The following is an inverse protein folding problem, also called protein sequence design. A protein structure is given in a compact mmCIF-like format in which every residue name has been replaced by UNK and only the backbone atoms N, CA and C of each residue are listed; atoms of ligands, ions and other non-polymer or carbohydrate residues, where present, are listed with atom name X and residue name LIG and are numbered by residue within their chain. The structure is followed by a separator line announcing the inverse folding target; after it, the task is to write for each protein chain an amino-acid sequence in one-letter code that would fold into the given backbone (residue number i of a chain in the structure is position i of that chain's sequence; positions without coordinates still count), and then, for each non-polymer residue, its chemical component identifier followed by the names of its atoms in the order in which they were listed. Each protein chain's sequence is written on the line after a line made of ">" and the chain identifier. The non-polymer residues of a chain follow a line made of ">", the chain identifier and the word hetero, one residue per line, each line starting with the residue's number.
data_IF_012241388255
#
_entry.id   IF_012241388255
#
_cell.length_a   1.000
_cell.length_b   1.000
_cell.length_c   1.000
_cell.angle_alpha   90.00
_cell.angle_beta   90.00
_cell.angle_gamma   90.00
#
_symmetry.space_group_name_H-M   'P 1'
#
loop_
_entity.id
_entity.type
_entity.pdbx_description
1 polymer ?
#
# COMPACT_ATOMS: atom_id res chain seq x y z
N UNK A 1 49.05 16.45 62.27
CA UNK A 1 49.49 15.70 61.21
C UNK A 1 49.14 14.34 61.24
N UNK A 2 48.14 14.29 59.99
CA UNK A 2 47.23 12.88 59.18
C UNK A 2 46.95 12.81 58.37
N UNK A 3 47.27 12.43 57.33
CA UNK A 3 46.80 12.77 56.04
C UNK A 3 45.17 12.05 56.01
N UNK A 4 44.28 12.08 55.51
CA UNK A 4 42.72 11.91 55.38
C UNK A 4 43.28 11.05 54.28
N UNK A 5 42.64 9.70 53.78
CA UNK A 5 42.53 9.05 52.66
C UNK A 5 41.32 8.63 52.58
N UNK A 6 40.71 9.79 51.10
CA UNK A 6 39.75 9.83 50.44
C UNK A 6 39.20 8.33 49.97
N UNK A 7 38.75 7.54 50.36
CA UNK A 7 38.10 6.34 49.73
C UNK A 7 36.86 6.44 48.71
N UNK A 8 37.39 6.70 47.48
CA UNK A 8 36.23 7.01 46.62
C UNK A 8 35.39 5.37 46.42
N UNK A 9 34.08 5.28 46.58
CA UNK A 9 33.08 4.61 46.25
C UNK A 9 32.60 4.29 45.19
N UNK A 10 33.16 3.69 44.27
CA UNK A 10 32.67 3.50 42.55
C UNK A 10 31.22 3.08 42.94
N UNK A 11 29.76 3.43 42.69
CA UNK A 11 28.50 3.14 42.36
C UNK A 11 28.53 2.78 41.18
N UNK A 12 28.68 0.89 40.69
CA UNK A 12 28.38 0.64 39.95
C UNK A 12 26.61 0.28 40.41
N UNK A 13 25.89 1.12 39.36
CA UNK A 13 24.41 0.89 39.00
C UNK A 13 24.23 0.29 37.84
N UNK A 14 24.30 -1.47 38.12
CA UNK A 14 23.73 -2.48 37.60
C UNK A 14 22.18 -1.90 36.88
N UNK A 15 22.05 -1.27 35.81
CA UNK A 15 20.65 -1.23 35.65
C UNK A 15 20.31 -2.52 34.66
N UNK A 16 19.14 -3.64 35.44
CA UNK A 16 18.72 -4.43 35.11
C UNK A 16 17.58 -4.19 34.16
N UNK A 17 17.98 -4.50 32.51
CA UNK A 17 17.47 -3.97 31.50
C UNK A 17 16.35 -5.78 31.46
N UNK A 18 15.58 -5.65 32.45
CA UNK A 18 14.33 -7.02 31.76
C UNK A 18 13.87 -6.49 30.28
N UNK A 19 14.85 -7.80 29.68
CA UNK A 19 13.96 -7.35 28.34
C UNK A 19 12.91 -8.45 27.91
N UNK A 20 11.77 -7.80 28.38
CA UNK A 20 10.40 -8.48 28.12
C UNK A 20 10.43 -9.37 26.85
N UNK A 21 10.65 -10.19 26.80
CA UNK A 21 10.70 -11.23 25.42
C UNK A 21 9.33 -11.02 25.28
N UNK A 22 8.64 -10.27 24.83
CA UNK A 22 7.74 -10.77 23.98
C UNK A 22 7.92 -11.59 23.07
N UNK A 23 6.91 -13.01 23.45
CA UNK A 23 6.91 -13.93 22.14
C UNK A 23 6.78 -14.01 20.74
N UNK A 24 6.91 -12.57 20.16
CA UNK A 24 6.92 -12.91 18.73
C UNK A 24 7.57 -13.91 18.31
N UNK A 25 6.92 -14.72 17.42
CA UNK A 25 6.99 -15.87 16.84
C UNK A 25 8.16 -15.02 15.55
N UNK A 26 9.33 -15.70 15.53
CA UNK A 26 10.34 -15.07 14.95
C UNK A 26 10.27 -15.15 13.24
N UNK A 27 9.72 -13.95 13.05
CA UNK A 27 9.74 -13.40 11.56
C UNK A 27 10.79 -14.24 10.98
N UNK A 28 10.13 -15.72 9.50
CA UNK A 28 11.08 -15.77 8.84
C UNK A 28 11.95 -15.06 7.49
N UNK A 29 12.94 -15.20 7.89
CA UNK A 29 13.59 -14.27 7.10
C UNK A 29 13.85 -15.10 5.53
N UNK A 30 14.06 -14.27 4.71
CA UNK A 30 14.40 -14.66 3.41
C UNK A 30 15.97 -15.26 3.02
N UNK A 31 16.18 -16.51 2.37
CA UNK A 31 17.30 -16.92 2.17
C UNK A 31 17.95 -15.77 1.43
N UNK A 32 17.48 -15.37 0.30
CA UNK A 32 17.89 -14.15 -0.82
C UNK A 32 16.97 -13.40 -1.02
N UNK A 33 17.10 -12.14 -1.36
CA UNK A 33 16.58 -11.35 -2.19
C UNK A 33 16.85 -10.63 -3.37
N UNK A 34 16.24 -10.62 -4.63
CA UNK A 34 16.90 -10.44 -5.63
C UNK A 34 16.27 -9.97 -6.97
N UNK A 35 16.53 -8.80 -7.15
CA UNK A 35 15.62 -8.15 -8.27
C UNK A 35 15.65 -9.33 -9.60
N UNK A 36 14.70 -9.86 -9.89
CA UNK A 36 15.15 -10.82 -11.64
C UNK A 36 14.81 -9.83 -13.01
N UNK A 37 14.28 -8.53 -12.54
CA UNK A 37 14.21 -7.54 -14.15
C UNK A 37 13.77 -6.40 -13.18
N UNK A 38 14.36 -5.32 -14.51
CA UNK A 38 14.43 -4.02 -14.55
C UNK A 38 13.56 -3.18 -15.67
N UNK A 39 12.49 -3.23 -15.65
CA UNK A 39 12.76 -2.25 -16.98
C UNK A 39 11.89 -1.04 -16.68
N UNK A 40 12.33 0.03 -17.29
CA UNK A 40 12.24 1.62 -17.39
C UNK A 40 11.48 2.34 -18.84
N UNK A 41 10.69 2.92 -18.26
CA UNK A 41 9.61 3.30 -19.42
C UNK A 41 9.48 4.96 -19.26
N UNK A 42 9.88 5.98 -20.28
CA UNK A 42 10.34 7.15 -19.90
C UNK A 42 9.00 7.34 -21.43
N UNK A 43 7.91 8.54 -21.26
CA UNK A 43 6.76 9.04 -21.77
C UNK A 43 7.38 10.48 -21.86
N UNK A 44 8.44 11.50 -21.61
CA UNK A 44 8.39 12.55 -21.10
C UNK A 44 8.41 13.28 -20.15
N UNK A 45 6.49 13.23 -19.70
CA UNK A 45 6.17 13.35 -18.67
C UNK A 45 5.82 12.71 -16.98
N UNK A 46 6.10 11.20 -17.70
CA UNK A 46 5.48 10.21 -16.96
C UNK A 46 6.76 9.00 -16.96
N UNK A 47 7.69 8.92 -16.42
CA UNK A 47 8.74 8.56 -16.00
C UNK A 47 7.83 6.90 -14.82
N UNK A 48 8.42 5.71 -15.27
CA UNK A 48 7.97 4.41 -14.31
C UNK A 48 9.70 3.42 -14.50
N UNK A 49 10.00 2.78 -13.60
CA UNK A 49 10.76 1.51 -13.32
C UNK A 49 9.92 0.93 -12.52
N UNK A 50 10.13 -0.43 -13.67
CA UNK A 50 9.57 -1.65 -12.91
C UNK A 50 10.55 -2.52 -12.00
N UNK A 51 10.44 -3.02 -10.99
CA UNK A 51 11.45 -3.97 -10.71
C UNK A 51 10.49 -5.18 -9.95
N UNK A 52 11.01 -6.24 -10.65
CA UNK A 52 10.57 -7.56 -10.35
C UNK A 52 11.67 -8.22 -9.24
N UNK A 53 10.64 -8.28 -8.02
CA UNK A 53 11.61 -8.67 -6.80
C UNK A 53 11.22 -10.05 -6.56
N UNK A 54 12.19 -11.39 -6.31
CA UNK A 54 11.92 -12.23 -5.87
C UNK A 54 12.45 -12.46 -4.48
N UNK A 55 12.07 -12.92 -3.18
CA UNK A 55 12.91 -13.61 -1.81
C UNK A 55 12.42 -14.18 -1.93
N UNK A 56 13.54 -15.60 -1.81
CA UNK A 56 13.67 -17.01 -1.24
C UNK A 56 13.63 -17.28 -0.34
N UNK A 57 12.72 -18.25 -0.11
CA UNK A 57 12.18 -19.22 1.03
C UNK A 57 13.18 -20.69 0.58
N UNK A 58 13.15 -21.58 2.12
CA UNK A 58 14.08 -22.65 2.01
C UNK A 58 13.45 -23.71 0.56
N UNK A 59 11.79 -23.67 0.44
CA UNK A 59 11.48 -24.34 -0.73
C UNK A 59 9.72 -23.34 -1.97
N UNK A 60 10.19 -22.20 -0.63
CA UNK A 60 9.38 -21.24 -1.68
C UNK A 60 9.73 -20.07 -2.04
N UNK A 61 8.52 -18.85 -2.81
CA UNK A 61 9.34 -17.70 -3.03
C UNK A 61 8.17 -17.22 -2.80
N UNK A 62 8.38 -15.57 -2.97
CA UNK A 62 7.40 -14.41 -3.14
C UNK A 62 7.57 -13.82 -4.13
N UNK A 63 7.32 -13.18 -4.56
CA UNK A 63 7.17 -12.84 -6.39
C UNK A 63 6.22 -11.26 -5.97
N UNK A 64 7.21 -9.97 -6.55
CA UNK A 64 6.41 -9.09 -6.21
C UNK A 64 6.94 -8.19 -7.08
N UNK A 65 6.15 -6.77 -7.40
CA UNK A 65 6.61 -5.99 -8.55
C UNK A 65 6.32 -4.55 -7.76
N UNK A 66 7.96 -3.56 -7.97
CA UNK A 66 7.54 -2.26 -7.65
C UNK A 66 8.04 -1.47 -8.44
N UNK A 67 6.95 -0.64 -8.54
CA UNK A 67 7.19 0.23 -9.47
C UNK A 67 6.98 1.83 -9.05
N UNK A 68 8.25 2.37 -9.73
CA UNK A 68 9.04 3.65 -9.21
C UNK A 68 7.78 4.59 -10.64
N UNK A 69 7.51 5.78 -9.57
CA UNK A 69 6.39 6.17 -10.70
C UNK A 69 6.34 8.07 -10.55
N UNK A 70 7.27 8.60 -11.35
CA UNK A 70 7.71 10.12 -11.41
C UNK A 70 6.95 10.73 -12.54
N UNK A 71 6.14 11.66 -11.63
CA UNK A 71 4.67 11.95 -12.76
C UNK A 71 5.34 13.73 -12.74
N UNK A 72 5.19 14.80 -13.99
CA UNK A 72 5.85 15.81 -13.59
C UNK A 72 4.35 16.91 -13.23
N UNK A 73 2.78 16.20 -13.49
CA UNK A 73 1.95 16.96 -12.73
C UNK A 73 1.51 15.97 -11.84
N UNK A 74 0.73 16.41 -10.69
CA UNK A 74 0.07 15.41 -10.09
C UNK A 74 -1.44 15.23 -10.18
N UNK A 75 -1.93 15.54 -11.26
CA UNK A 75 -3.04 15.43 -11.83
C UNK A 75 -3.05 14.13 -12.91
N UNK A 76 -1.52 13.84 -12.81
CA UNK A 76 -1.56 12.87 -14.13
C UNK A 76 -1.79 11.31 -13.16
N UNK A 77 -1.85 11.06 -11.48
CA UNK A 77 -2.85 10.01 -10.99
C UNK A 77 -4.49 10.20 -10.80
N UNK A 78 -4.64 9.38 -11.34
CA UNK A 78 -6.15 9.17 -11.16
C UNK A 78 -7.05 7.68 -10.91
N UNK A 79 -8.60 8.17 -10.91
CA UNK A 79 -8.83 6.67 -10.67
C UNK A 79 -10.24 6.73 -11.40
N UNK A 80 -10.82 5.61 -12.06
CA UNK A 80 -11.81 5.52 -12.92
C UNK A 80 -12.76 4.12 -12.39
N UNK A 81 -14.00 4.70 -12.23
CA UNK A 81 -14.90 2.86 -11.92
C UNK A 81 -14.79 2.33 -13.06
N UNK A 82 -15.30 1.10 -12.60
CA UNK A 82 -16.01 0.08 -13.21
C UNK A 82 -17.45 0.59 -14.06
N UNK A 83 -17.63 0.56 -15.44
CA UNK A 83 -18.35 0.90 -16.09
C UNK A 83 -18.86 1.97 -15.87
N UNK A 84 -18.04 3.15 -15.59
CA UNK A 84 -17.76 4.78 -16.18
C UNK A 84 -18.46 5.30 -14.85
N UNK A 85 -18.96 4.56 -14.05
CA UNK A 85 -20.26 5.28 -13.00
C UNK A 85 -19.84 4.62 -11.09
N UNK A 86 -20.06 5.33 -10.39
CA UNK A 86 -19.69 4.58 -8.68
C UNK A 86 -20.74 3.19 -8.77
N UNK A 87 -21.00 2.66 -8.57
CA UNK A 87 -21.91 1.37 -8.59
C UNK A 87 -21.75 0.18 -7.56
N UNK A 88 -22.60 -0.23 -6.78
CA UNK A 88 -21.68 -1.41 -5.96
C UNK A 88 -22.05 -2.92 -6.21
N UNK A 89 -22.30 -2.82 -7.84
CA UNK A 89 -22.56 -3.78 -8.57
C UNK A 89 -21.38 -4.21 -9.53
N UNK A 90 -21.35 -2.66 -9.94
CA UNK A 90 -20.49 -2.57 -11.08
C UNK A 90 -19.18 -3.28 -10.69
N UNK A 91 -18.22 -4.30 -11.82
CA UNK A 91 -17.09 -4.96 -11.84
C UNK A 91 -16.59 -5.30 -13.26
N UNK A 92 -15.35 -4.76 -13.24
CA UNK A 92 -14.90 -5.27 -14.76
C UNK A 92 -12.94 -5.64 -14.13
N UNK A 93 -12.61 -5.97 -15.52
CA UNK A 93 -11.38 -6.64 -15.11
C UNK A 93 -10.18 -5.20 -15.42
N UNK A 94 -9.27 -4.90 -14.66
CA UNK A 94 -8.76 -3.73 -14.70
C UNK A 94 -7.95 -3.49 -15.58
N UNK A 95 -7.46 -4.34 -16.25
CA UNK A 95 -7.00 -3.91 -18.10
C UNK A 95 -8.03 -3.21 -18.62
N UNK A 96 -9.41 -3.71 -19.15
CA UNK A 96 -10.61 -3.26 -19.69
C UNK A 96 -10.62 -1.81 -19.22
N UNK A 97 -10.66 -1.46 -17.93
CA UNK A 97 -10.87 -0.16 -17.16
C UNK A 97 -9.83 0.70 -18.09
N UNK A 98 -8.26 0.53 -17.43
CA UNK A 98 -7.44 1.05 -17.90
C UNK A 98 -7.13 1.13 -19.38
N UNK A 99 -7.75 0.28 -20.51
CA UNK A 99 -7.26 0.94 -21.77
C UNK A 99 -8.54 1.83 -22.25
N UNK A 100 -9.37 1.90 -21.67
CA UNK A 100 -11.14 3.06 -21.91
C UNK A 100 -10.19 4.42 -21.39
N UNK A 101 -8.98 4.61 -20.41
CA UNK A 101 -8.91 5.47 -19.37
C UNK A 101 -7.33 5.85 -20.74
N UNK A 102 -6.74 5.20 -21.50
CA UNK A 102 -5.65 5.55 -22.01
C UNK A 102 -4.03 5.43 -20.80
N UNK A 103 -4.82 4.09 -19.71
CA UNK A 103 -3.75 4.41 -18.77
C UNK A 103 -2.03 3.65 -19.19
N UNK A 104 -1.34 4.14 -18.52
CA UNK A 104 0.16 4.27 -19.04
C UNK A 104 0.29 2.77 -17.38
N UNK A 105 0.28 3.57 -16.76
CA UNK A 105 0.40 2.31 -15.15
C UNK A 105 -1.17 2.04 -14.88
N UNK A 106 -1.61 1.02 -14.41
CA UNK A 106 -2.91 1.16 -13.13
C UNK A 106 -2.72 -0.23 -12.66
N UNK A 107 -3.36 0.21 -11.57
CA UNK A 107 -3.57 -1.04 -10.43
C UNK A 107 -4.95 -1.18 -9.96
N UNK A 108 -5.79 -2.67 -9.50
CA UNK A 108 -7.02 -1.91 -8.35
C UNK A 108 -6.71 -1.06 -7.64
N UNK A 109 -7.88 -0.52 -7.52
CA UNK A 109 -8.44 0.38 -6.38
C UNK A 109 -8.70 -0.35 -5.11
N UNK A 110 -9.99 0.55 -4.81
CA UNK A 110 -10.45 0.07 -3.75
C UNK A 110 -11.49 -1.27 -3.91
N UNK A 111 -12.12 -1.24 -2.48
CA UNK A 111 -13.39 -2.38 -2.37
C UNK A 111 -14.89 -1.60 -1.64
N UNK A 112 -15.43 -0.81 -2.56
CA UNK A 112 -16.82 -0.30 -1.93
C UNK A 112 -18.15 -1.39 -2.50
N UNK A 113 -17.80 -2.43 -3.20
CA UNK A 113 -18.72 -2.67 -3.68
C UNK A 113 -19.64 -3.10 -2.53
N UNK A 114 -20.96 -3.27 -2.82
CA UNK A 114 -22.37 -3.57 -2.15
C UNK A 114 -22.55 -4.11 -1.18
N UNK A 115 -21.31 -4.72 -0.67
CA UNK A 115 -21.17 -5.75 0.29
C UNK A 115 -20.22 -4.86 1.89
N UNK A 116 -19.57 -3.73 1.25
CA UNK A 116 -19.01 -2.84 2.53
C UNK A 116 -19.71 -1.50 2.33
N UNK A 117 -20.15 -0.95 3.37
CA UNK A 117 -21.03 0.35 3.51
C UNK A 117 -20.38 1.15 4.89
N UNK A 118 -19.05 0.97 4.44
CA UNK A 118 -18.21 2.15 5.13
C UNK A 118 -17.38 2.61 4.45
N UNK A 119 -17.02 4.11 5.46
CA UNK A 119 -15.83 5.14 4.99
C UNK A 119 -16.14 6.14 3.50
N UNK A 120 -15.17 6.91 2.97
CA UNK A 120 -14.80 8.09 2.49
C UNK A 120 -15.35 7.60 1.37
N UNK A 121 -15.90 8.12 0.20
CA UNK A 121 -15.26 7.82 -1.21
C UNK A 121 -15.69 9.25 -1.84
N UNK A 122 -14.38 9.48 -2.13
CA UNK A 122 -14.05 10.66 -3.35
C UNK A 122 -13.50 10.33 -4.58
N UNK A 123 -13.81 10.84 -5.78
CA UNK A 123 -13.17 10.13 -6.89
C UNK A 123 -13.08 11.28 -7.74
N UNK A 124 -11.94 12.03 -7.99
CA UNK A 124 -12.20 13.19 -8.90
C UNK A 124 -12.30 14.40 -8.67
N UNK A 125 -12.54 14.44 -7.25
CA UNK A 125 -13.15 15.53 -6.24
C UNK A 125 -14.88 15.58 -6.41
N UNK A 126 -15.49 14.63 -6.53
CA UNK A 126 -16.72 13.90 -6.37
C UNK A 126 -16.72 13.39 -5.33
N UNK A 127 -17.91 13.78 -4.10
CA UNK A 127 -18.07 13.00 -3.16
C UNK A 127 -18.99 11.96 -3.22
N UNK A 128 -18.82 10.25 -3.61
CA UNK A 128 -19.92 9.42 -3.55
C UNK A 128 -20.13 8.31 -2.03
N UNK A 129 -19.85 8.38 -1.42
CA UNK A 129 -20.11 8.21 0.06
C UNK A 129 -19.41 8.83 1.35
N UNK A 130 -20.20 8.77 2.55
CA UNK A 130 -19.40 9.44 3.37
C UNK A 130 -20.34 8.76 4.66
N UNK A 131 -19.39 7.58 4.55
CA UNK A 131 -20.16 6.75 6.01
C UNK A 131 -18.90 6.62 6.93
N UNK A 132 -19.47 6.30 8.45
CA UNK A 132 -18.74 5.69 9.98
C UNK A 132 -17.56 5.13 9.20
N UNK A 133 -16.81 4.51 9.69
CA UNK A 133 -15.55 3.63 9.54
C UNK A 133 -15.07 3.71 10.54
N UNK A 134 -14.14 2.38 10.98
CA UNK A 134 -12.90 2.10 11.53
C UNK A 134 -11.85 1.57 10.77
N UNK A 135 -11.96 2.10 9.55
CA UNK A 135 -10.73 1.81 8.83
C UNK A 135 -9.83 2.73 8.64
N UNK A 136 -8.23 2.81 8.50
CA UNK A 136 -7.46 3.44 8.11
C UNK A 136 -8.02 4.28 6.90
N UNK A 137 -7.58 5.51 6.50
CA UNK A 137 -8.13 5.92 5.22
C UNK A 137 -7.07 6.93 4.41
N UNK A 138 -6.89 6.80 2.87
CA UNK A 138 -5.56 7.59 2.37
C UNK A 138 -6.76 8.92 1.69
N UNK A 139 -6.14 9.88 1.98
CA UNK A 139 -6.19 10.70 0.98
C UNK A 139 -5.74 11.65 -0.07
N UNK A 140 -6.23 11.60 -0.87
CA UNK A 140 -5.17 12.25 -2.07
C UNK A 140 -5.59 13.68 -2.57
N UNK A 141 -4.93 14.96 -1.96
CA UNK A 141 -4.61 16.44 -2.84
C UNK A 141 -4.38 16.58 -4.18
N UNK A 142 -5.06 17.30 -4.75
CA UNK A 142 -4.94 18.07 -5.70
C UNK A 142 -3.43 18.20 -5.83
N UNK A 143 -2.77 18.62 -5.46
CA UNK A 143 -1.38 19.14 -5.51
C UNK A 143 -0.53 17.61 -5.63
N UNK A 144 -0.86 16.41 -5.11
CA UNK A 144 -0.62 15.35 -5.23
C UNK A 144 -0.18 15.01 -4.16
N UNK A 145 -0.44 15.54 -2.42
CA UNK A 145 -0.05 15.00 -1.57
C UNK A 145 -1.30 14.00 -0.77
N UNK A 146 -0.36 12.85 -0.03
CA UNK A 146 -0.64 11.84 0.55
C UNK A 146 -0.95 12.44 1.66
N UNK A 147 -2.28 11.91 2.49
CA UNK A 147 -2.68 12.17 4.09
C UNK A 147 -3.48 11.13 4.44
N UNK A 148 -3.23 10.46 5.86
CA UNK A 148 -3.56 9.56 6.54
C UNK A 148 -4.98 10.06 7.17
N UNK A 149 -5.74 9.45 7.05
CA UNK A 149 -7.12 9.73 7.81
C UNK A 149 -7.41 8.55 8.42
N UNK A 150 -7.53 9.23 9.85
CA UNK A 150 -7.58 7.72 11.17
C UNK A 150 -8.76 7.74 11.40
N UNK A 151 -9.60 6.49 11.80
CA UNK A 151 -10.83 6.91 12.46
C UNK A 151 -11.33 7.57 13.51
N UNK A 152 -10.14 8.07 14.42
CA UNK A 152 -10.33 9.02 15.33
C UNK A 152 -10.43 10.46 15.01
N UNK A 153 -10.05 10.25 13.97
CA UNK A 153 -10.26 12.01 13.27
C UNK A 153 -11.29 11.83 11.83
N UNK A 154 -12.06 11.05 11.70
CA UNK A 154 -12.41 10.95 10.71
C UNK A 154 -13.88 11.03 11.54
N UNK A 155 -14.82 11.64 10.75
CA UNK A 155 -16.30 11.81 11.18
C UNK A 155 -17.48 12.10 9.71
N UNK A 156 -18.31 11.13 10.20
CA UNK A 156 -18.98 10.52 8.84
C UNK A 156 -20.02 11.63 8.69
N UNK A 157 -20.13 12.61 7.35
CA UNK A 157 -21.16 13.94 7.01
C UNK A 157 -20.02 14.46 7.17
N UNK A 158 -18.93 14.76 7.05
CA UNK A 158 -17.70 15.60 6.71
C UNK A 158 -17.29 15.31 5.53
N UNK A 159 -17.30 14.94 4.55
CA UNK A 159 -17.13 14.56 3.05
C UNK A 159 -17.05 15.75 2.02
N UNK A 160 -17.33 16.41 2.17
CA UNK A 160 -17.86 18.11 1.79
C UNK A 160 -16.43 19.21 2.09
N UNK A 161 -16.06 18.61 3.38
CA UNK A 161 -15.01 19.87 4.07
C UNK A 161 -13.63 19.11 3.46
N UNK A 162 -13.76 17.92 3.12
CA UNK A 162 -12.26 17.65 2.45
C UNK A 162 -12.01 17.95 1.01
N UNK A 163 -13.21 18.03 0.27
CA UNK A 163 -12.97 18.22 -0.95
C UNK A 163 -13.03 19.61 -1.04
N UNK A 164 -13.69 20.76 -0.11
CA UNK A 164 -13.29 22.13 -0.21
C UNK A 164 -11.51 22.14 0.17
N UNK A 165 -10.99 21.56 1.08
CA UNK A 165 -9.87 21.45 1.37
C UNK A 165 -8.65 20.70 -0.32
N UNK A 166 -9.11 20.46 -0.93
CA UNK A 166 -8.63 19.99 -1.91
C UNK A 166 -8.20 18.59 -1.99
N UNK A 167 -8.91 17.81 -1.17
CA UNK A 167 -8.90 16.40 -1.93
C UNK A 167 -9.50 15.69 -2.44
N UNK A 168 -8.79 15.16 -4.09
CA UNK A 168 -9.76 14.78 -5.25
C UNK A 168 -9.65 13.31 -5.07
N UNK A 169 -8.86 12.57 -4.47
CA UNK A 169 -9.28 10.96 -4.12
C UNK A 169 -9.13 10.78 -2.79
N UNK A 170 -10.14 9.61 -2.40
CA UNK A 170 -9.87 9.15 -1.14
C UNK A 170 -10.39 7.21 -1.37
N UNK A 171 -9.56 6.64 -0.31
CA UNK A 171 -9.35 5.30 -0.56
C UNK A 171 -9.55 4.36 1.15
N UNK A 172 -10.49 3.74 1.09
CA UNK A 172 -10.74 3.26 2.51
C UNK A 172 -10.39 1.79 2.79
N UNK A 173 -10.09 0.98 2.19
CA UNK A 173 -9.56 -0.29 2.65
C UNK A 173 -8.21 -0.22 3.70
N UNK A 174 -7.50 0.14 3.35
CA UNK A 174 -6.16 0.22 4.39
C UNK A 174 -5.11 -1.48 4.45
N UNK A 175 -4.66 -1.59 6.07
CA UNK A 175 -4.13 -0.24 6.90
C UNK A 175 -3.41 0.71 6.05
N UNK A 176 -3.11 1.64 6.80
CA UNK A 176 -1.64 2.54 6.61
C UNK A 176 -0.46 1.46 7.23
N UNK A 177 0.24 1.97 5.95
CA UNK A 177 1.31 0.68 6.19
C UNK A 177 2.74 1.86 6.82
N UNK A 178 2.69 2.96 6.44
CA UNK A 178 3.89 3.81 6.49
C UNK A 178 3.64 5.21 6.71
N UNK A 179 3.24 6.50 7.38
CA UNK A 179 3.33 7.53 8.06
C UNK A 179 4.76 8.28 8.73
N UNK A 180 4.81 9.20 7.82
CA UNK A 180 5.96 10.33 8.38
C UNK A 180 7.05 9.56 8.43
N UNK A 181 7.62 8.68 7.24
CA UNK A 181 8.91 8.16 6.76
C UNK A 181 8.64 6.77 8.40
N UNK A 182 7.89 6.75 9.12
CA UNK A 182 8.18 5.60 10.28
C UNK A 182 7.25 4.27 9.11
N UNK A 183 7.55 3.49 9.82
CA UNK A 183 6.76 1.81 10.05
C UNK A 183 5.40 1.80 11.04
N UNK A 184 4.22 2.27 10.20
CA UNK A 184 3.54 2.49 11.65
C UNK A 184 2.73 1.07 12.31
N UNK A 185 2.25 1.05 13.64
CA UNK A 185 1.55 -0.18 14.24
C UNK A 185 0.29 -0.54 13.40
N UNK A 186 0.47 -1.80 12.75
CA UNK A 186 -0.81 -2.13 12.29
C UNK A 186 -1.81 -2.92 13.51
N UNK A 187 -2.80 -2.27 13.30
CA UNK A 187 -4.53 -2.41 14.23
C UNK A 187 -4.20 -4.33 14.48
N UNK A 188 -4.23 -4.71 15.43
CA UNK A 188 -4.60 -5.95 15.93
C UNK A 188 -6.30 -6.65 15.45
N UNK A 189 -7.01 -5.60 15.41
CA UNK A 189 -8.12 -6.03 15.12
C UNK A 189 -8.46 -4.92 13.90
N UNK A 190 -8.37 -5.67 12.72
CA UNK A 190 -9.01 -5.02 11.50
C UNK A 190 -9.56 -5.72 10.65
N UNK A 191 -10.37 -5.63 9.59
CA UNK A 191 -11.42 -5.97 8.48
C UNK A 191 -10.85 -7.59 7.74
N UNK A 192 -9.50 -7.16 7.01
CA UNK A 192 -8.30 -8.59 7.02
C UNK A 192 -7.60 -8.72 8.39
N UNK A 193 -6.76 -9.47 8.00
CA UNK A 193 -5.89 -10.17 8.82
C UNK A 193 -4.51 -9.61 9.04
N UNK A 194 -4.04 -8.63 9.84
CA UNK A 194 -2.56 -7.98 9.50
C UNK A 194 -1.68 -8.78 10.84
N UNK A 195 -1.65 -10.14 10.77
CA UNK A 195 -1.15 -10.88 11.35
C UNK A 195 0.38 -11.19 10.53
N UNK A 196 1.49 -11.30 11.12
CA UNK A 196 2.59 -11.47 10.48
C UNK A 196 2.70 -13.06 9.65
N UNK A 197 1.92 -14.08 9.97
CA UNK A 197 2.17 -14.90 9.57
C UNK A 197 0.92 -15.00 8.28
N UNK A 198 0.22 -14.17 8.00
CA UNK A 198 -0.50 -14.48 6.76
C UNK A 198 0.07 -13.36 5.94
N UNK A 199 0.08 -14.56 4.91
CA UNK A 199 0.75 -14.31 3.34
C UNK A 199 -0.66 -13.96 2.34
N UNK A 200 -0.67 -12.97 1.57
CA UNK A 200 -2.11 -12.84 0.30
C UNK A 200 -1.21 -12.24 -0.57
N UNK A 201 -1.84 -12.19 -1.65
CA UNK A 201 -1.30 -10.94 -3.05
C UNK A 201 -2.03 -9.66 -2.26
N UNK A 202 -0.90 -8.59 -2.68
CA UNK A 202 -1.28 -7.51 -2.44
C UNK A 202 -1.32 -6.39 -3.74
N UNK A 203 -2.04 -5.63 -2.89
CA UNK A 203 -1.52 -4.20 -3.86
C UNK A 203 -1.51 -3.27 -2.79
N UNK A 204 -1.02 -2.34 -3.01
CA UNK A 204 -0.40 -0.62 -2.25
C UNK A 204 0.35 0.15 -3.14
N UNK A 205 0.08 1.57 -2.44
CA UNK A 205 0.51 2.56 -2.91
C UNK A 205 1.10 3.44 -1.90
N UNK A 206 2.43 4.21 -2.09
CA UNK A 206 2.94 4.90 -1.39
C UNK A 206 3.74 6.08 -1.99
N UNK A 207 4.40 7.04 -0.99
CA UNK A 207 4.24 8.48 -1.93
C UNK A 207 5.86 8.71 -1.43
N UNK A 208 7.08 9.01 -1.97
CA UNK A 208 8.19 9.44 -1.47
C UNK A 208 8.16 10.78 -1.18
N UNK A 209 7.53 11.56 -2.34
CA UNK A 209 7.23 13.23 -2.34
C UNK A 209 6.28 13.40 -3.22
N UNK A 210 5.74 15.26 -3.46
CA UNK A 210 4.98 15.54 -4.46
C UNK A 210 4.93 14.44 -5.54
N UNK A 211 6.18 14.34 -6.42
CA UNK A 211 6.34 13.79 -7.69
C UNK A 211 6.32 12.32 -7.82
N UNK A 212 6.98 11.58 -7.32
CA UNK A 212 7.51 10.41 -6.86
C UNK A 212 6.50 9.44 -5.88
N UNK A 213 5.91 8.47 -6.68
CA UNK A 213 4.85 7.41 -5.97
C UNK A 213 5.65 6.24 -6.26
N UNK A 214 5.05 5.45 -5.12
CA UNK A 214 5.49 3.78 -5.20
C UNK A 214 4.23 3.05 -5.14
N UNK A 215 4.29 1.77 -6.60
CA UNK A 215 3.17 1.22 -6.49
C UNK A 215 3.92 -0.30 -6.22
N UNK A 216 3.05 -0.95 -5.20
CA UNK A 216 3.41 -2.52 -5.21
C UNK A 216 2.71 -3.48 -5.39
N UNK A 217 3.02 -4.49 -6.32
CA UNK A 217 1.94 -5.60 -6.20
C UNK A 217 2.75 -7.01 -6.10
N UNK A 218 1.88 -7.38 -5.40
CA UNK A 218 2.55 -8.88 -5.02
C UNK A 218 1.76 -9.92 -5.10
N UNK A 219 2.05 -11.02 -6.18
CA UNK A 219 1.40 -11.99 -6.22
C UNK A 219 1.48 -13.64 -5.19
N UNK A 220 0.77 -14.35 -5.50
CA UNK A 220 0.36 -15.03 -4.35
C UNK A 220 -0.43 -16.20 -4.49
N UNK A 221 -1.31 -16.89 -3.45
CA UNK A 221 -1.92 -18.07 -3.66
C UNK A 221 -2.42 -19.19 -4.99
N UNK A 222 -0.54 -18.88 -4.96
CA UNK A 222 -1.09 -20.01 -6.65
C UNK A 222 -0.34 -21.55 -6.07
N UNK A 223 -1.35 -22.43 -6.59
CA UNK A 223 -0.68 -23.94 -6.18
C UNK A 223 0.54 -24.41 -6.92
N UNK A 224 1.31 -24.93 -5.85
CA UNK A 224 2.91 -25.21 -6.10
C UNK A 224 3.33 -23.95 -5.37
N UNK A 225 4.49 -24.57 -5.12
CA UNK A 225 5.73 -23.82 -4.29
C UNK A 225 6.13 -22.25 -4.41
N UNK A 226 5.55 -21.41 -5.25
CA UNK A 226 6.39 -20.63 -6.26
C UNK A 226 5.83 -19.34 -5.88
N UNK A 227 4.61 -18.61 -5.11
CA UNK A 227 4.31 -17.27 -4.91
C UNK A 227 3.21 -17.56 -3.66
N UNK A 228 4.23 -17.43 -2.47
CA UNK A 228 3.76 -17.38 -1.27
C UNK A 228 2.64 -15.87 -0.75
N UNK A 229 2.58 -15.48 -1.48
CA UNK A 229 2.03 -13.92 -1.12
C UNK A 229 3.01 -13.08 -0.11
N UNK A 230 2.59 -11.84 0.13
CA UNK A 230 3.09 -11.05 1.48
C UNK A 230 3.09 -10.86 2.47
N UNK A 231 3.37 -10.68 3.72
CA UNK A 231 2.53 -9.98 5.18
C UNK A 231 2.47 -8.68 4.94
N UNK A 232 1.57 -8.05 5.69
CA UNK A 232 1.34 -6.09 5.82
C UNK A 232 2.70 -6.13 6.26
N UNK A 233 3.67 -6.43 7.71
CA UNK A 233 4.85 -6.43 7.38
C UNK A 233 6.18 -6.41 6.61
N UNK A 234 6.08 -7.48 5.58
CA UNK A 234 6.77 -6.86 4.48
C UNK A 234 6.52 -6.13 3.39
N UNK A 235 5.64 -5.83 3.14
CA UNK A 235 5.06 -4.78 2.60
C UNK A 235 5.54 -3.21 3.27
N UNK A 236 5.34 -3.00 4.51
CA UNK A 236 5.62 -2.41 5.29
C UNK A 236 7.38 -1.60 4.62
N UNK A 237 8.05 -3.03 4.94
CA UNK A 237 9.48 -2.85 5.02
C UNK A 237 10.31 -2.15 3.50
N UNK A 238 9.19 -2.90 2.77
CA UNK A 238 9.60 -2.41 1.46
C UNK A 238 9.39 -1.21 1.21
N UNK A 239 8.05 -0.58 1.45
CA UNK A 239 7.81 0.58 0.73
C UNK A 239 9.05 1.57 2.22
N UNK A 240 9.23 1.28 3.74
CA UNK A 240 10.45 1.92 4.27
C UNK A 240 11.88 2.26 3.11
N UNK A 241 12.24 0.54 2.75
CA UNK A 241 13.39 0.91 1.97
C UNK A 241 13.47 1.39 0.72
N UNK A 242 12.25 1.95 0.34
CA UNK A 242 11.90 2.83 -1.02
C UNK A 242 11.86 4.19 -0.32
N UNK A 243 12.16 4.59 1.00
CA UNK A 243 12.06 5.92 1.32
C UNK A 243 10.66 6.27 1.14
N UNK A 244 9.57 5.94 1.32
CA UNK A 244 7.89 6.67 0.94
C UNK A 244 7.58 7.22 2.29
N UNK A 245 7.32 8.25 2.41
CA UNK A 245 6.47 9.54 3.21
C UNK A 245 5.51 8.75 3.97
N UNK A 246 4.72 7.82 2.77
CA UNK A 246 3.63 7.37 3.48
C UNK A 246 3.34 6.32 2.63
N UNK A 247 2.60 5.30 3.04
CA UNK A 247 1.94 4.23 2.35
C UNK A 247 0.79 3.28 2.87
N UNK A 248 0.20 2.96 1.98
CA UNK A 248 -1.34 2.51 2.45
C UNK A 248 -1.57 1.28 1.36
N UNK A 249 -2.12 0.35 2.39
CA UNK A 249 -2.53 -1.07 1.57
C UNK A 249 -4.14 -0.82 0.60
N UNK A 250 -4.10 -1.05 -0.08
CA UNK A 250 -5.16 -1.51 -1.42
C UNK A 250 -5.82 -2.94 -1.18
N UNK A 251 -6.87 -2.77 -1.99
CA UNK A 251 -7.63 -4.60 -1.66
C UNK A 251 -6.41 -5.21 -3.02
N UNK A 252 -6.35 -6.42 -1.89
CA UNK A 252 -5.77 -7.37 -2.52
C UNK A 252 -6.39 -8.66 -2.87
N UNK A 253 -5.31 -9.80 -2.64
CA UNK A 253 -5.91 -11.23 -2.48
C UNK A 253 -6.33 -11.77 -4.31
N UNK A 254 -7.45 -12.02 -4.89
CA UNK A 254 -8.07 -12.35 -6.31
C UNK A 254 -7.64 -10.96 -6.73
N UNK A 255 -8.56 -9.69 -6.30
CA UNK A 255 -7.49 -8.45 -7.02
C UNK A 255 -6.60 -8.01 -7.50
N UNK A 256 -5.43 -8.38 -6.91
CA UNK A 256 -4.07 -7.77 -6.64
C UNK A 256 -3.74 -7.77 -7.97
N UNK A 257 -3.95 -6.70 -9.12
CA UNK A 257 -3.42 -6.68 -10.20
C UNK A 257 -2.71 -5.08 -10.74
N UNK A 258 -1.68 -5.22 -11.76
CA UNK A 258 -0.69 -4.50 -12.32
C UNK A 258 -0.97 -4.25 -13.67
N UNK A 259 -1.27 -2.86 -14.58
CA UNK A 259 -1.23 -3.29 -15.65
C UNK A 259 -0.32 -2.71 -16.35
N UNK A 260 0.51 -2.23 -17.33
CA UNK A 260 1.23 -2.06 -17.73
C UNK A 260 0.97 -1.52 -19.13
N UNK A 261 0.56 -0.37 -19.62
CA UNK A 261 0.47 -0.37 -21.44
C UNK A 261 -0.93 -1.31 -21.88
N UNK A 262 -1.95 -1.55 -20.89
CA UNK A 262 -3.05 -2.24 -21.26
C UNK A 262 -2.91 -3.69 -21.38
N UNK A 263 -1.19 -4.42 -20.84
CA UNK A 263 -1.20 -5.89 -20.48
C UNK A 263 -0.59 -5.91 -19.03
N UNK A 264 -1.36 -7.62 -18.37
CA UNK A 264 -0.80 -7.21 -17.22
C UNK A 264 0.43 -7.77 -16.59
N UNK A 265 0.98 -6.89 -15.99
CA UNK A 265 2.59 -7.45 -15.68
C UNK A 265 2.58 -8.16 -14.56
N UNK A 266 1.61 -8.75 -13.29
CA UNK A 266 1.82 -9.47 -12.40
C UNK A 266 1.05 -10.49 -12.48
N UNK A 267 1.24 -12.32 -12.50
CA UNK A 267 0.69 -13.18 -12.60
C UNK A 267 -1.02 -13.61 -11.63
N UNK A 268 -1.20 -12.82 -10.41
CA UNK A 268 -2.16 -12.68 -9.85
C UNK A 268 -2.49 -13.99 -9.05
N UNK A 269 -3.41 -13.88 -8.49
CA UNK A 269 -3.69 -15.50 -7.65
C UNK A 269 -4.66 -16.48 -8.69
N UNK A 270 -5.17 -16.06 -9.52
CA UNK A 270 -5.97 -16.62 -10.40
C UNK A 270 -5.65 -17.02 -11.78
N UNK A 271 -6.00 -18.14 -12.48
CA UNK A 271 -6.12 -18.01 -13.80
C UNK A 271 -6.81 -17.24 -15.14
N UNK A 272 -7.22 -16.32 -14.06
CA UNK A 272 -8.34 -15.09 -15.06
C UNK A 272 -8.20 -14.00 -14.01
N UNK A 273 -7.69 -12.90 -14.47
CA UNK A 273 -8.42 -11.38 -14.18
C UNK A 273 -9.55 -11.68 -13.06
N UNK A 274 -9.25 -11.26 -11.93
CA UNK A 274 -10.59 -10.48 -10.92
C UNK A 274 -11.14 -9.12 -11.18
N UNK A 275 -12.42 -9.04 -12.08
CA UNK A 275 -13.08 -7.95 -12.07
C UNK A 275 -13.01 -7.10 -10.31
N UNK A 276 -12.88 -6.11 -10.85
CA UNK A 276 -12.85 -5.04 -9.42
C UNK A 276 -13.77 -3.84 -9.41
N UNK A 277 -13.97 -3.00 -8.76
CA UNK A 277 -14.79 -1.78 -8.59
C UNK A 277 -14.17 -0.55 -9.26
N UNK A 278 -12.88 -0.32 -8.90
CA UNK A 278 -12.38 0.73 -9.29
C UNK A 278 -11.03 0.33 -10.03
N UNK A 279 -10.12 1.51 -10.73
CA UNK A 279 -8.61 1.32 -10.66
C UNK A 279 -7.98 2.66 -10.16
N UNK A 280 -6.76 2.49 -9.73
CA UNK A 280 -6.01 3.77 -9.90
C UNK A 280 -4.62 3.84 -11.12
N UNK A 281 -4.73 5.06 -11.50
CA UNK A 281 -3.73 5.16 -12.79
C UNK A 281 -3.53 6.28 -13.05
N UNK A 282 -1.93 6.42 -13.91
CA UNK A 282 -1.43 6.94 -14.70
C UNK A 282 -1.74 7.09 -15.97
N UNK A 283 -1.64 8.25 -15.95
CA UNK A 283 -1.33 8.73 -17.42
C UNK A 283 -0.23 9.77 -17.97
N UNK A 284 0.08 10.02 -19.43
CA UNK A 284 1.03 10.69 -20.09
C UNK A 284 0.44 12.43 -19.69
#
# INVERSE_FOLDING_TARGET
>A
MNKLCKALALLCVLTLMCAVSSGALARTEPNSKTIEETNTYDYGSLKITIDRWCYAFNKTSLRFFVANVYVDDPAQLKTAFAGEKYSKDAVEAPKDIAARHDAVLAINGDYYNYKDKSGLVIRGGELYRDLATSRHQLLVYADGTFEALLPANYKQGTGETYIEAGVVQSFMFGPLLVDNYEITELPEKYFISTKDTIREPRTAIGQVDANHYVVIVADGRRDGWSDLGMTLQELQDVFAEQGCRIAYNLDGGGSATMVLEGERVNRGSASRERSVSDILYFTR
#
